data_IF_150366841420
#
_entry.id   IF_150366841420
#
_cell.length_a   1.000
_cell.length_b   1.000
_cell.length_c   1.000
_cell.angle_alpha   90.00
_cell.angle_beta   90.00
_cell.angle_gamma   90.00
#
_symmetry.space_group_name_H-M   'P 1'
#
loop_
_entity.id
_entity.type
_entity.pdbx_description
1 polymer ?
#
# COMPACT_ATOMS: atom_id res chain seq x y z
N UNK A 1 -51.24 17.85 -40.37
CA UNK A 1 -50.11 18.41 -39.91
C UNK A 1 -49.79 18.36 -38.66
N UNK A 2 -48.99 17.17 -37.87
CA UNK A 2 -48.64 17.43 -36.65
C UNK A 2 -47.42 17.77 -36.69
N UNK A 3 -47.34 18.21 -35.49
CA UNK A 3 -46.50 19.23 -34.74
C UNK A 3 -45.26 18.54 -34.04
N UNK A 4 -43.97 18.77 -34.42
CA UNK A 4 -42.88 18.23 -34.00
C UNK A 4 -42.52 18.44 -32.44
N UNK A 5 -42.16 17.61 -31.51
CA UNK A 5 -42.05 17.28 -30.26
C UNK A 5 -40.47 17.81 -30.20
N UNK A 6 -40.09 18.62 -30.24
CA UNK A 6 -38.69 19.22 -29.41
C UNK A 6 -38.17 18.28 -28.55
N UNK A 7 -37.15 17.23 -28.28
CA UNK A 7 -36.71 16.12 -27.26
C UNK A 7 -35.52 17.42 -26.54
N UNK A 8 -36.28 18.12 -25.43
CA UNK A 8 -35.56 18.71 -24.50
C UNK A 8 -33.66 18.08 -24.15
N UNK A 9 -32.66 18.41 -24.36
CA UNK A 9 -31.90 17.37 -23.60
C UNK A 9 -31.45 17.47 -22.34
N UNK A 10 -31.76 16.53 -21.59
CA UNK A 10 -31.57 16.84 -20.12
C UNK A 10 -29.80 16.82 -20.07
N UNK A 11 -29.12 17.98 -20.14
CA UNK A 11 -28.15 18.37 -19.16
C UNK A 11 -27.99 17.78 -17.69
N UNK A 12 -27.54 16.22 -18.44
CA UNK A 12 -27.31 16.00 -16.53
C UNK A 12 -25.91 16.59 -15.92
N UNK A 13 -26.42 17.70 -15.08
CA UNK A 13 -25.67 18.45 -13.91
C UNK A 13 -25.23 17.06 -13.39
N UNK A 14 -23.89 16.88 -13.30
CA UNK A 14 -23.55 15.89 -12.30
C UNK A 14 -23.06 16.69 -11.06
N UNK A 15 -23.93 16.48 -10.36
CA UNK A 15 -23.42 16.98 -8.81
C UNK A 15 -22.46 16.66 -8.42
N UNK A 16 -21.49 17.24 -8.00
CA UNK A 16 -20.20 16.96 -7.98
C UNK A 16 -20.58 16.75 -6.10
N UNK A 17 -20.53 14.78 -6.47
CA UNK A 17 -20.46 14.54 -4.88
C UNK A 17 -19.37 14.94 -3.79
N UNK A 18 -19.95 15.33 -2.88
CA UNK A 18 -19.38 15.75 -1.78
C UNK A 18 -18.06 14.57 -1.72
N UNK A 19 -16.95 15.70 -1.96
CA UNK A 19 -15.36 14.66 -1.41
C UNK A 19 -15.60 14.20 -0.70
N UNK A 20 -15.56 13.09 0.07
CA UNK A 20 -14.99 12.25 1.49
C UNK A 20 -13.90 13.32 1.66
N UNK A 21 -13.40 13.73 2.84
CA UNK A 21 -11.96 14.43 3.02
C UNK A 21 -11.09 13.41 2.92
N UNK A 22 -9.77 13.79 2.63
CA UNK A 22 -8.58 12.87 1.98
C UNK A 22 -8.26 12.62 3.15
N UNK A 23 -7.88 11.06 3.33
CA UNK A 23 -7.55 10.40 5.02
C UNK A 23 -5.94 10.14 4.68
N UNK A 24 -5.15 10.70 5.39
CA UNK A 24 -3.89 9.88 5.81
C UNK A 24 -3.90 8.70 7.15
N UNK A 25 -3.19 8.13 6.54
CA UNK A 25 -2.71 7.04 7.33
C UNK A 25 -1.52 5.98 7.37
N UNK A 26 -0.70 5.76 8.37
CA UNK A 26 0.87 5.22 8.14
C UNK A 26 1.08 4.04 7.64
N UNK A 27 2.23 3.80 6.83
CA UNK A 27 2.40 2.80 6.10
C UNK A 27 3.82 2.39 6.56
N UNK A 28 4.59 0.94 6.78
CA UNK A 28 5.79 0.79 6.99
C UNK A 28 6.54 0.49 5.96
N UNK A 29 7.45 0.74 5.78
CA UNK A 29 7.88 0.46 4.42
C UNK A 29 9.70 0.07 5.65
N UNK A 30 10.27 -1.40 4.50
CA UNK A 30 11.97 -1.34 4.79
C UNK A 30 12.68 0.12 4.01
N UNK A 31 14.07 -0.15 4.44
CA UNK A 31 14.79 0.60 3.79
C UNK A 31 14.86 0.20 2.26
N UNK A 32 14.92 -1.18 2.02
CA UNK A 32 15.13 -1.36 0.66
C UNK A 32 13.98 -1.12 -0.16
N UNK A 33 12.42 -1.23 0.70
CA UNK A 33 11.21 -0.68 -0.38
C UNK A 33 11.40 0.48 -0.02
N UNK A 34 12.13 1.79 0.22
CA UNK A 34 11.76 2.60 0.35
C UNK A 34 13.04 3.05 -0.52
N UNK A 35 13.72 2.82 -1.03
CA UNK A 35 14.58 3.02 -2.03
C UNK A 35 14.07 2.84 -3.69
N UNK A 36 13.58 1.58 -3.47
CA UNK A 36 12.45 0.80 -4.58
C UNK A 36 11.48 2.22 -4.68
N UNK A 37 11.25 2.89 -3.57
CA UNK A 37 9.86 3.61 -3.82
C UNK A 37 10.47 5.19 -4.74
N UNK A 38 11.35 5.65 -4.01
CA UNK A 38 12.12 6.44 -4.69
C UNK A 38 12.88 6.98 -5.63
N UNK A 39 13.01 5.18 -5.99
CA UNK A 39 13.83 4.94 -7.86
C UNK A 39 12.32 4.83 -8.74
N UNK A 40 11.35 5.28 -8.22
CA UNK A 40 9.78 4.63 -8.88
C UNK A 40 9.71 3.21 -9.63
N UNK A 41 10.29 2.28 -8.92
CA UNK A 41 10.07 1.17 -9.14
C UNK A 41 9.36 0.61 -8.10
N UNK A 42 8.53 0.55 -7.31
CA UNK A 42 7.94 0.16 -5.72
C UNK A 42 6.20 1.21 -6.28
N UNK A 43 5.80 0.24 -6.67
CA UNK A 43 3.82 1.27 -7.02
C UNK A 43 3.34 0.75 -6.45
N UNK A 44 3.47 -0.91 -5.20
CA UNK A 44 2.51 -1.65 -5.24
C UNK A 44 3.04 -1.85 -3.65
N UNK A 45 2.08 -2.75 -2.95
CA UNK A 45 2.36 -3.21 -1.82
C UNK A 45 1.02 -4.57 -1.54
N UNK A 46 1.39 -5.41 -0.88
CA UNK A 46 0.61 -6.74 -0.06
C UNK A 46 0.69 -6.62 0.62
N UNK A 47 -0.05 -6.60 1.68
CA UNK A 47 -0.46 -6.71 3.26
C UNK A 47 -1.45 -8.38 3.40
N UNK A 48 -1.19 -8.78 4.50
CA UNK A 48 -1.77 -9.76 5.21
C UNK A 48 -3.87 -9.27 5.40
N UNK A 49 -4.63 -9.71 5.10
CA UNK A 49 -5.71 -9.64 5.55
C UNK A 49 -6.02 -10.29 7.20
N UNK A 50 -5.68 -9.76 8.24
CA UNK A 50 -6.01 -10.22 9.21
C UNK A 50 -7.55 -10.43 9.71
N UNK A 51 -8.50 -11.57 9.67
CA UNK A 51 -9.61 -12.38 9.73
C UNK A 51 -10.08 -11.39 11.39
N UNK A 52 -10.85 -10.34 11.29
CA UNK A 52 -11.96 -10.11 12.74
C UNK A 52 -12.33 -11.14 13.23
N UNK A 53 -12.35 -11.62 14.35
CA UNK A 53 -13.26 -13.08 14.93
C UNK A 53 -13.28 -13.94 13.83
N UNK A 54 -12.94 -14.86 13.76
CA UNK A 54 -13.52 -16.37 13.62
C UNK A 54 -14.30 -16.27 12.04
N UNK A 55 -13.81 -15.15 11.12
CA UNK A 55 -14.42 -14.99 10.19
C UNK A 55 -14.11 -15.98 8.56
N UNK A 56 -15.25 -16.51 7.71
CA UNK A 56 -14.50 -16.98 6.55
C UNK A 56 -14.36 -15.62 5.52
N UNK A 57 -13.31 -15.85 4.55
CA UNK A 57 -13.21 -14.88 3.56
C UNK A 57 -13.68 -15.58 2.45
N UNK A 58 -14.82 -14.47 1.89
CA UNK A 58 -15.17 -15.00 0.52
C UNK A 58 -15.18 -13.46 -0.92
N UNK A 59 -14.75 -13.85 -2.17
CA UNK A 59 -14.31 -13.34 -2.81
C UNK A 59 -15.82 -13.15 -3.68
N UNK A 60 -16.51 -12.21 -3.79
CA UNK A 60 -17.92 -12.12 -4.58
C UNK A 60 -17.51 -12.16 -6.33
N UNK A 61 -18.49 -12.14 -6.90
CA UNK A 61 -18.13 -12.46 -8.23
C UNK A 61 -17.56 -10.94 -9.42
N UNK A 62 -17.60 -10.16 -8.50
CA UNK A 62 -17.93 -8.39 -8.77
C UNK A 62 -16.41 -8.00 -8.42
N UNK A 63 -15.61 -8.59 -8.23
CA UNK A 63 -14.22 -8.40 -7.03
C UNK A 63 -14.60 -7.52 -6.30
N UNK A 64 -15.58 -7.58 -5.82
CA UNK A 64 -16.05 -7.23 -4.46
C UNK A 64 -15.71 -7.79 -3.49
N UNK A 65 -14.96 -7.45 -2.04
CA UNK A 65 -14.55 -8.34 -1.04
C UNK A 65 -15.66 -8.52 -0.31
N UNK A 66 -16.14 -9.47 0.07
CA UNK A 66 -16.78 -10.25 1.14
C UNK A 66 -16.69 -10.54 1.86
N UNK A 67 -16.56 -10.51 3.45
CA UNK A 67 -15.93 -11.61 4.40
C UNK A 67 -17.43 -11.47 4.66
N UNK A 68 -18.07 -12.96 5.23
CA UNK A 68 -18.92 -13.59 5.68
C UNK A 68 -18.99 -13.83 7.36
N UNK A 69 -19.67 -12.75 8.03
CA UNK A 69 -19.75 -13.55 9.09
C UNK A 69 -21.49 -13.49 9.31
N UNK A 70 -22.24 -14.77 9.53
CA UNK A 70 -23.18 -14.98 9.61
C UNK A 70 -24.34 -13.71 9.43
N UNK A 71 -24.52 -12.91 8.48
CA UNK A 71 -25.13 -11.69 8.16
C UNK A 71 -24.26 -10.19 7.63
N UNK A 72 -23.03 -10.29 8.01
CA UNK A 72 -22.43 -8.63 7.47
C UNK A 72 -21.90 -8.98 6.18
N UNK A 73 -22.25 -8.49 4.91
CA UNK A 73 -21.10 -8.41 3.88
C UNK A 73 -20.05 -7.18 4.34
N UNK A 74 -19.03 -7.44 4.19
CA UNK A 74 -17.64 -5.89 3.93
C UNK A 74 -17.33 -6.09 2.97
N UNK A 75 -17.43 -4.75 2.79
CA UNK A 75 -17.09 -3.93 1.22
C UNK A 75 -15.45 -4.05 1.31
N UNK A 76 -14.86 -3.75 0.04
CA UNK A 76 -13.09 -2.76 0.09
C UNK A 76 -13.51 -1.46 0.61
N UNK A 77 -14.23 -1.32 1.35
CA UNK A 77 -14.46 0.23 2.38
C UNK A 77 -13.66 0.01 3.67
N UNK A 78 -13.12 -1.37 4.25
CA UNK A 78 -13.52 -1.63 5.21
C UNK A 78 -11.34 -2.16 5.05
N UNK A 79 -10.45 -1.82 3.74
CA UNK A 79 -9.16 -1.95 4.39
C UNK A 79 -8.95 -0.75 4.99
N UNK A 80 -7.55 -1.21 6.14
CA UNK A 80 -7.34 -0.70 7.20
C UNK A 80 -6.37 0.43 6.67
N UNK A 81 -5.79 0.35 4.87
CA UNK A 81 -4.87 1.24 4.57
C UNK A 81 -5.83 2.84 3.84
N UNK A 82 -6.91 1.91 3.50
CA UNK A 82 -7.94 3.67 3.01
C UNK A 82 -8.44 3.07 2.10
N UNK A 83 -8.75 4.19 1.12
CA UNK A 83 -9.47 3.87 -0.25
C UNK A 83 -8.61 4.76 -1.48
N UNK A 84 -9.37 4.06 -2.66
CA UNK A 84 -8.39 5.40 -3.87
C UNK A 84 -8.57 6.83 -3.54
N UNK A 85 -7.62 7.65 -3.71
CA UNK A 85 -8.39 9.15 -2.95
C UNK A 85 -7.29 9.01 -1.76
N UNK A 86 -7.40 8.34 -1.00
CA UNK A 86 -6.57 8.48 0.50
C UNK A 86 -5.06 8.82 0.09
N UNK A 87 -3.97 9.26 1.50
CA UNK A 87 -2.81 8.68 1.07
C UNK A 87 -2.48 8.06 2.11
N UNK A 88 -1.10 7.43 2.01
CA UNK A 88 -0.21 6.53 3.01
C UNK A 88 0.97 7.35 3.50
N UNK A 89 1.02 8.07 4.37
CA UNK A 89 2.25 8.64 5.19
C UNK A 89 3.24 7.01 5.46
N UNK A 90 4.36 7.49 4.58
CA UNK A 90 5.78 6.60 4.58
C UNK A 90 6.45 6.34 6.05
N UNK A 91 6.56 5.38 7.07
CA UNK A 91 7.27 5.30 7.90
C UNK A 91 8.62 4.54 7.67
N UNK A 92 9.71 5.28 7.36
CA UNK A 92 11.18 4.19 7.45
C UNK A 92 12.13 4.52 8.53
N UNK A 93 13.08 3.65 8.39
CA UNK A 93 14.40 3.89 9.78
C UNK A 93 14.70 5.10 9.31
N UNK A 94 14.41 5.87 11.07
CA UNK A 94 15.45 7.51 10.90
C UNK A 94 15.68 7.24 11.89
N UNK A 95 16.46 8.63 11.88
CA UNK A 95 16.89 9.41 13.33
C UNK A 95 17.12 11.10 12.97
N UNK A 96 17.14 11.61 14.06
CA UNK A 96 17.69 13.35 13.89
C UNK A 96 18.98 13.94 14.77
N UNK A 97 19.35 14.61 14.16
CA UNK A 97 20.60 15.02 14.43
C UNK A 97 20.00 16.12 15.51
N UNK A 98 21.66 16.58 16.20
CA UNK A 98 21.46 17.82 16.94
C UNK A 98 21.05 19.01 16.85
N UNK A 99 21.02 19.26 15.12
CA UNK A 99 20.54 20.54 14.85
C UNK A 99 19.04 20.52 14.61
N UNK A 100 18.30 19.41 14.84
CA UNK A 100 17.17 19.29 14.75
C UNK A 100 17.01 18.37 13.49
N UNK A 101 17.45 18.43 12.69
CA UNK A 101 17.30 17.81 11.02
C UNK A 101 17.03 16.38 11.44
N UNK A 102 16.35 15.71 10.36
CA UNK A 102 15.17 14.54 10.48
C UNK A 102 16.51 13.81 9.21
N UNK A 103 16.82 12.63 9.82
CA UNK A 103 17.97 11.72 8.54
C UNK A 103 17.34 10.35 8.86
N UNK A 104 17.04 10.04 7.08
CA UNK A 104 16.68 8.47 6.64
C UNK A 104 17.79 7.74 6.34
N UNK A 105 17.72 6.40 6.98
CA UNK A 105 18.68 5.21 6.52
C UNK A 105 18.47 4.84 4.97
N UNK A 106 17.34 5.41 4.31
CA UNK A 106 17.50 4.84 2.78
C UNK A 106 18.50 5.88 2.34
N UNK A 107 18.72 7.30 2.50
CA UNK A 107 20.08 7.68 1.72
C UNK A 107 21.20 7.40 2.04
N UNK A 108 21.54 6.42 3.12
CA UNK A 108 23.02 5.90 3.36
C UNK A 108 23.17 4.82 3.10
N UNK A 109 24.34 4.56 2.38
CA UNK A 109 24.67 3.33 2.32
C UNK A 109 24.91 2.23 3.11
N UNK A 110 24.95 1.15 3.56
CA UNK A 110 24.65 0.36 4.54
C UNK A 110 25.90 0.44 5.05
N UNK A 111 26.48 0.43 5.05
CA UNK A 111 28.06 -0.06 5.63
C UNK A 111 28.13 1.46 6.93
N UNK A 112 27.62 2.66 6.12
CA UNK A 112 27.98 3.93 6.65
C UNK A 112 27.14 3.71 7.88
N UNK A 113 27.70 3.46 9.34
CA UNK A 113 27.35 3.57 10.33
C UNK A 113 27.32 5.01 10.95
N UNK A 114 26.24 5.23 11.76
CA UNK A 114 25.73 6.54 12.07
C UNK A 114 26.50 7.57 12.82
N UNK A 115 27.73 7.98 12.56
CA UNK A 115 28.41 9.26 12.75
C UNK A 115 27.79 10.52 12.81
N UNK A 116 26.10 10.56 11.69
CA UNK A 116 25.58 11.91 11.59
C UNK A 116 24.80 11.79 13.15
N UNK A 117 24.44 10.63 14.06
CA UNK A 117 23.33 10.74 14.49
C UNK A 117 23.68 11.43 16.25
N UNK A 118 22.69 12.17 16.59
CA UNK A 118 22.87 12.84 17.77
C UNK A 118 22.96 11.59 18.98
N UNK A 119 22.74 10.53 18.94
CA UNK A 119 22.28 9.31 19.24
C UNK A 119 23.20 8.04 19.35
N UNK A 120 23.73 8.20 17.89
CA UNK A 120 24.72 7.29 17.65
C UNK A 120 23.96 5.94 17.24
N UNK A 121 22.44 5.99 16.83
CA UNK A 121 21.80 4.99 16.56
C UNK A 121 20.26 5.18 15.54
N UNK A 122 20.31 4.26 14.73
CA UNK A 122 18.80 4.44 13.76
C UNK A 122 18.01 3.83 14.86
N UNK A 123 16.59 4.36 14.47
CA UNK A 123 15.26 4.65 15.05
C UNK A 123 14.90 3.72 14.06
N UNK A 124 14.08 2.46 14.91
CA UNK A 124 12.92 1.92 13.60
C UNK A 124 11.34 2.51 13.41
N UNK A 125 11.48 2.44 12.06
CA UNK A 125 10.02 3.13 11.33
C UNK A 125 8.96 3.33 12.15
N UNK A 126 8.65 2.04 13.10
CA UNK A 126 7.63 2.31 14.00
C UNK A 126 7.38 3.16 15.07
N UNK A 127 8.34 4.11 15.37
CA UNK A 127 8.70 5.16 16.17
C UNK A 127 8.92 6.22 15.52
N UNK A 128 8.58 6.61 14.29
CA UNK A 128 8.81 7.49 13.20
C UNK A 128 7.41 8.73 13.34
N UNK A 129 7.50 9.60 13.60
CA UNK A 129 6.43 10.39 13.71
C UNK A 129 5.83 11.25 12.37
N UNK A 130 4.42 11.92 12.84
CA UNK A 130 3.99 12.21 11.00
C UNK A 130 4.61 13.32 10.68
N UNK A 131 5.38 14.27 11.68
CA UNK A 131 6.00 15.26 11.20
C UNK A 131 7.70 15.13 10.38
N UNK A 132 7.84 13.76 10.91
CA UNK A 132 9.55 13.23 9.77
C UNK A 132 8.89 12.61 8.83
N UNK A 133 7.91 12.49 8.15
CA UNK A 133 7.12 11.89 6.81
C UNK A 133 8.03 12.96 5.93
N UNK A 134 8.81 12.29 4.64
CA UNK A 134 9.03 12.55 3.72
C UNK A 134 8.49 12.34 2.59
N UNK A 135 7.76 11.28 2.86
CA UNK A 135 7.18 10.86 1.20
C UNK A 135 5.73 10.11 1.79
N UNK A 136 4.95 10.80 0.81
CA UNK A 136 3.46 10.50 0.80
C UNK A 136 3.02 10.06 -0.77
N UNK A 137 2.30 8.79 -0.31
CA UNK A 137 1.37 8.13 -1.29
C UNK A 137 0.07 8.68 -1.54
N UNK A 138 -0.26 8.52 -2.63
CA UNK A 138 -1.26 8.51 -3.17
C UNK A 138 -2.16 7.22 -3.51
N UNK A 139 -3.12 6.46 -2.39
CA UNK A 139 -3.65 4.93 -3.51
C UNK A 139 -4.79 5.43 -4.79
N UNK A 140 -4.04 4.67 -5.63
CA UNK A 140 -5.04 4.61 -6.76
C UNK A 140 -5.31 3.54 -6.85
N UNK A 141 -5.45 2.16 -6.80
CA UNK A 141 -6.43 1.37 -6.82
C UNK A 141 -6.07 0.39 -5.36
N UNK A 142 -7.04 -0.07 -5.12
CA UNK A 142 -7.14 -1.33 -3.74
C UNK A 142 -7.70 -2.95 -4.62
N UNK A 143 -7.31 -3.87 -4.60
CA UNK A 143 -8.13 -4.92 -4.86
C UNK A 143 -7.50 -6.28 -3.31
N UNK A 144 -8.28 -7.14 -3.38
CA UNK A 144 -8.01 -8.68 -3.01
C UNK A 144 -7.84 -9.53 -3.94
N UNK A 145 -6.65 -10.61 -3.04
CA UNK A 145 -6.47 -11.53 -4.18
C UNK A 145 -5.22 -12.64 -3.22
N UNK A 146 -5.43 -14.30 -3.54
CA UNK A 146 -4.17 -14.95 -2.69
C UNK A 146 -2.95 -14.33 -2.74
N UNK A 147 -2.22 -14.72 -2.35
CA UNK A 147 -0.83 -14.18 -2.37
C UNK A 147 0.17 -14.92 -3.39
N UNK A 148 -0.50 -16.67 -4.20
CA UNK A 148 0.29 -16.63 -4.85
C UNK A 148 -0.30 -16.45 -6.61
N UNK A 149 -1.60 -15.68 -6.21
CA UNK A 149 -2.18 -15.34 -7.48
C UNK A 149 -0.84 -13.80 -7.98
N UNK A 150 -0.10 -13.70 -7.45
CA UNK A 150 0.87 -12.28 -7.88
C UNK A 150 1.24 -12.80 -9.49
N UNK A 151 1.13 -11.72 -10.09
CA UNK A 151 2.24 -11.83 -11.20
C UNK A 151 3.62 -11.52 -11.74
N UNK A 152 4.40 -11.61 -12.54
CA UNK A 152 5.46 -11.47 -12.69
C UNK A 152 5.64 -9.59 -13.07
N UNK A 153 4.72 -8.75 -13.03
CA UNK A 153 4.10 -7.81 -13.25
C UNK A 153 4.11 -6.83 -11.75
N UNK A 154 3.39 -7.67 -11.22
CA UNK A 154 2.99 -7.36 -9.53
C UNK A 154 4.33 -7.59 -9.00
N UNK A 155 4.75 -8.65 -9.22
CA UNK A 155 6.21 -8.90 -8.48
C UNK A 155 7.21 -7.70 -8.72
N UNK A 156 7.20 -7.15 -10.52
CA UNK A 156 8.09 -5.67 -10.12
C UNK A 156 7.70 -4.74 -9.42
N UNK A 157 6.66 -4.56 -9.80
CA UNK A 157 5.89 -3.49 -9.09
C UNK A 157 5.60 -3.58 -7.21
N UNK A 158 6.23 -4.45 -6.98
CA UNK A 158 6.34 -4.56 -5.34
C UNK A 158 7.44 -4.08 -5.52
N UNK A 159 8.80 -3.75 -6.42
CA UNK A 159 9.91 -3.63 -6.07
C UNK A 159 11.01 -4.88 -6.51
N UNK A 160 10.82 -5.91 -6.79
CA UNK A 160 11.73 -6.88 -7.57
C UNK A 160 12.41 -6.01 -8.30
N UNK A 161 13.70 -6.91 -9.02
CA UNK A 161 14.30 -6.58 -9.85
C UNK A 161 14.70 -7.46 -10.91
N UNK A 162 14.23 -8.29 -11.27
CA UNK A 162 14.55 -9.67 -11.67
C UNK A 162 13.27 -9.96 -12.79
N UNK A 163 14.05 -10.25 -13.99
CA UNK A 163 12.71 -10.05 -15.17
C UNK A 163 12.22 -11.39 -14.96
N UNK A 164 10.82 -11.26 -15.33
CA UNK A 164 10.20 -12.30 -16.12
C UNK A 164 9.65 -13.04 -14.74
N UNK A 165 9.88 -14.59 -15.14
CA UNK A 165 9.01 -15.20 -13.73
C UNK A 165 10.12 -15.75 -12.27
N UNK A 166 10.92 -15.31 -12.34
CA UNK A 166 12.55 -14.96 -11.67
C UNK A 166 12.09 -13.96 -10.57
N UNK A 167 11.15 -12.90 -11.12
CA UNK A 167 10.55 -11.84 -10.02
C UNK A 167 9.47 -12.54 -8.97
N UNK A 168 9.04 -13.41 -9.00
CA UNK A 168 8.33 -13.81 -8.21
C UNK A 168 8.61 -14.57 -6.80
N UNK A 169 9.97 -15.43 -7.57
CA UNK A 169 10.90 -16.33 -6.83
C UNK A 169 11.65 -14.95 -5.72
N UNK A 170 11.78 -13.98 -6.28
CA UNK A 170 12.91 -12.91 -5.13
C UNK A 170 11.59 -12.36 -4.14
N UNK A 171 10.71 -11.94 -4.66
CA UNK A 171 9.05 -11.84 -4.07
C UNK A 171 8.95 -12.85 -3.17
N UNK A 172 8.96 -13.73 -3.34
CA UNK A 172 8.94 -15.16 -2.66
C UNK A 172 9.92 -14.61 -1.17
N UNK A 173 11.18 -14.73 -1.72
CA UNK A 173 12.17 -14.58 -0.85
C UNK A 173 12.25 -13.30 0.24
N UNK A 174 11.85 -12.21 -0.03
CA UNK A 174 11.00 -11.10 0.53
C UNK A 174 9.95 -10.89 1.31
N UNK A 175 8.89 -11.76 0.59
CA UNK A 175 7.88 -11.96 1.75
C UNK A 175 8.02 -13.02 3.11
N UNK A 176 8.64 -14.08 2.86
CA UNK A 176 9.55 -14.96 4.06
C UNK A 176 10.00 -14.13 5.48
N UNK A 177 10.98 -13.39 4.46
CA UNK A 177 11.97 -12.29 5.24
C UNK A 177 11.17 -11.50 6.00
N UNK A 178 9.79 -11.20 5.69
CA UNK A 178 9.23 -9.99 6.40
C UNK A 178 7.86 -10.98 7.30
N UNK A 179 7.57 -11.88 6.71
CA UNK A 179 6.64 -12.62 7.10
C UNK A 179 6.85 -13.48 8.24
N UNK A 180 7.99 -13.94 7.95
CA UNK A 180 8.28 -15.60 8.91
C UNK A 180 7.93 -16.37 7.38
N UNK A 181 9.61 -18.07 8.03
CA UNK A 181 9.46 -18.32 7.26
C UNK A 181 8.20 -19.43 7.09
N UNK A 182 7.98 -20.30 5.69
CA UNK A 182 6.91 -20.90 5.51
C UNK A 182 5.58 -20.14 5.27
N UNK A 183 5.58 -18.91 5.40
CA UNK A 183 4.78 -17.75 5.28
C UNK A 183 4.11 -17.53 4.21
N UNK A 184 4.73 -17.88 2.89
CA UNK A 184 4.27 -18.00 1.66
C UNK A 184 3.50 -19.14 1.18
N UNK A 185 4.04 -20.92 1.74
CA UNK A 185 3.11 -21.29 1.73
C UNK A 185 1.74 -21.70 2.14
N UNK A 186 1.32 -20.32 3.17
CA UNK A 186 0.21 -20.69 3.86
C UNK A 186 -0.77 -20.03 2.74
N UNK A 187 -0.37 -19.30 1.57
CA UNK A 187 -1.21 -18.75 0.14
C UNK A 187 -2.21 -17.60 0.91
N UNK A 188 -1.74 -16.83 1.57
CA UNK A 188 -2.98 -15.67 2.67
C UNK A 188 -3.77 -15.26 1.22
N UNK A 189 -5.23 -14.53 1.84
CA UNK A 189 -5.52 -13.55 1.31
C UNK A 189 -4.51 -12.17 1.62
N UNK A 190 -4.49 -11.20 0.64
CA UNK A 190 -3.91 -9.99 0.74
C UNK A 190 -4.51 -8.53 0.56
N UNK A 191 -4.80 -7.93 1.41
CA UNK A 191 -4.66 -6.51 0.44
C UNK A 191 -3.46 -6.03 -0.48
N UNK A 192 -3.77 -5.90 -1.87
CA UNK A 192 -2.83 -5.06 -2.81
C UNK A 192 -3.44 -3.67 -2.93
N UNK A 193 -2.48 -3.45 -2.52
CA UNK A 193 -2.34 -1.60 -2.71
C UNK A 193 -1.42 -1.14 -3.73
N UNK A 194 -1.91 -0.36 -4.48
CA UNK A 194 -1.69 0.42 -5.66
C UNK A 194 -1.48 2.09 -5.13
N UNK A 195 0.01 2.01 -5.34
CA UNK A 195 -0.15 3.84 -4.90
C UNK A 195 0.73 4.46 -6.02
N UNK A 196 0.58 6.13 -6.13
CA UNK A 196 1.83 6.81 -6.52
C UNK A 196 2.05 7.99 -5.51
N UNK A 197 3.75 8.30 -5.72
CA UNK A 197 4.35 9.53 -4.93
C UNK A 197 3.11 10.83 -5.41
N UNK A 198 2.86 11.39 -4.00
CA UNK A 198 2.24 13.06 -4.30
C UNK A 198 3.24 13.94 -3.86
#
# INVERSE_FOLDING_TARGET
MPMSATKAHHHDTIEAAARKPIKERPILFSTDMVRAILAGHKTQTRRIIKPRNNYSIFVGWDDEFVLNDENKEWTLSECPYGYPGDRLWVRETWTKQLSGKYIYRADHPDWELADYTATGAWRPSIHMPRAACRILLQITHIRVERLHDISADDARAEGCTDPGPIAIGEYQTLWEKINGPESWALNPWVWVITFKPV
#
